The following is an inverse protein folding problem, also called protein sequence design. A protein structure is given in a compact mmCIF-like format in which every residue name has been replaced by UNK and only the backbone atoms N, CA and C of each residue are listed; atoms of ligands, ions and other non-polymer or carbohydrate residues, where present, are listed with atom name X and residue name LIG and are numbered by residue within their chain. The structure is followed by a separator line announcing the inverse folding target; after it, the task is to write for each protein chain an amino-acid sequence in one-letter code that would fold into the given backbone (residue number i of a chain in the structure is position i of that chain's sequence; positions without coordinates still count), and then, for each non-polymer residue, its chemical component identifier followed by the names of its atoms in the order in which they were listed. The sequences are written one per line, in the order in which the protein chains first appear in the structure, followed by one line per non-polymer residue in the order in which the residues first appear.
data_IF_657686682364
#
_entry.id   IF_657686682364
#
_cell.length_a   1.000
_cell.length_b   1.000
_cell.length_c   1.000
_cell.angle_alpha   90.00
_cell.angle_beta   90.00
_cell.angle_gamma   90.00
#
_symmetry.space_group_name_H-M   'P 1'
#
loop_
_entity.id
_entity.type
_entity.pdbx_description
1 polymer ?
#
# COMPACT_ATOMS: atom_id res chain seq x y z
N UNK A 1 -2.53 -19.85 11.25
CA UNK A 1 -2.31 -18.59 10.96
C UNK A 1 -0.04 -18.95 9.76
N UNK A 2 0.29 -19.67 10.91
CA UNK A 2 1.78 -19.79 10.12
C UNK A 2 1.79 -20.45 8.50
N UNK A 3 0.38 -21.70 8.61
CA UNK A 3 0.68 -22.59 7.13
C UNK A 3 0.21 -21.80 6.64
N UNK A 4 -0.87 -20.40 6.76
CA UNK A 4 -1.51 -19.25 5.18
C UNK A 4 -0.52 -18.26 4.75
N UNK A 5 0.41 -18.28 5.79
CA UNK A 5 1.45 -17.12 5.83
C UNK A 5 2.54 -17.87 5.06
N UNK A 6 2.97 -19.11 4.85
CA UNK A 6 3.92 -19.81 4.23
C UNK A 6 3.07 -20.21 2.83
N UNK A 7 1.56 -21.09 2.90
CA UNK A 7 1.19 -21.02 1.72
C UNK A 7 0.99 -19.68 0.54
N UNK A 8 0.61 -18.29 1.26
CA UNK A 8 -0.18 -17.33 0.32
C UNK A 8 1.31 -16.31 0.39
N UNK A 9 2.13 -16.46 1.15
CA UNK A 9 3.29 -15.25 0.78
C UNK A 9 4.72 -15.95 0.55
N UNK A 10 4.40 -17.76 0.36
CA UNK A 10 5.75 -18.05 -0.39
C UNK A 10 6.88 -18.35 0.68
N UNK A 11 6.80 -17.62 2.22
CA UNK A 11 7.58 -17.67 3.35
C UNK A 11 7.98 -19.23 3.64
N UNK A 12 9.26 -19.18 4.56
CA UNK A 12 9.34 -20.96 5.01
C UNK A 12 9.80 -20.28 6.41
N UNK A 13 9.48 -21.66 6.79
CA UNK A 13 10.18 -21.65 8.39
C UNK A 13 9.35 -20.63 9.40
N UNK A 14 8.48 -20.21 9.31
CA UNK A 14 7.52 -19.26 9.62
C UNK A 14 7.03 -19.56 10.91
N UNK A 15 7.81 -18.84 12.63
CA UNK A 15 7.44 -19.03 13.72
C UNK A 15 7.15 -18.17 14.42
N UNK A 16 5.70 -18.05 14.32
CA UNK A 16 4.86 -16.97 15.22
C UNK A 16 5.86 -16.80 16.59
N UNK A 17 6.33 -15.92 16.89
CA UNK A 17 6.64 -15.35 18.65
C UNK A 17 5.69 -14.78 19.21
N UNK A 18 6.28 -14.58 20.49
CA UNK A 18 4.97 -13.27 21.28
C UNK A 18 5.11 -12.45 20.76
N UNK A 19 3.73 -11.75 20.80
CA UNK A 19 3.91 -10.10 20.76
C UNK A 19 3.60 -9.58 19.20
N UNK A 20 2.88 -10.77 18.40
CA UNK A 20 2.71 -10.32 17.06
C UNK A 20 3.94 -10.48 16.21
N UNK A 21 4.47 -10.70 16.31
CA UNK A 21 6.20 -10.77 16.17
C UNK A 21 6.36 -12.38 15.22
N UNK A 22 7.26 -12.57 14.14
CA UNK A 22 7.42 -13.62 13.39
C UNK A 22 8.65 -14.12 13.42
N UNK A 23 9.04 -15.14 13.57
CA UNK A 23 11.06 -15.53 12.92
C UNK A 23 10.43 -16.27 11.67
N UNK A 24 11.49 -15.76 10.67
CA UNK A 24 10.98 -16.34 8.81
C UNK A 24 12.38 -16.28 8.92
N UNK A 25 12.74 -17.23 7.33
CA UNK A 25 13.42 -16.94 6.71
C UNK A 25 13.97 -15.29 5.76
N UNK A 26 13.44 -14.90 5.79
CA UNK A 26 13.24 -13.25 5.40
C UNK A 26 13.48 -11.97 6.90
N UNK A 27 14.00 -13.29 7.97
CA UNK A 27 14.19 -12.35 9.27
C UNK A 27 13.12 -12.30 10.14
N UNK A 28 12.74 -11.15 11.14
CA UNK A 28 12.02 -11.02 11.95
C UNK A 28 10.93 -10.07 10.88
N UNK A 29 9.97 -10.87 11.04
CA UNK A 29 8.61 -9.97 10.71
C UNK A 29 7.60 -9.60 11.79
N UNK A 30 6.75 -8.94 11.54
CA UNK A 30 5.47 -8.48 12.12
C UNK A 30 3.82 -8.38 11.57
N UNK A 31 3.28 -8.96 12.08
CA UNK A 31 1.74 -9.53 11.90
C UNK A 31 0.89 -8.57 12.71
N UNK A 32 0.25 -7.80 11.65
CA UNK A 32 -1.49 -6.77 11.92
C UNK A 32 -2.08 -7.63 11.67
N UNK A 33 -3.31 -7.62 12.78
CA UNK A 33 -4.43 -7.89 12.25
C UNK A 33 -5.50 -7.05 11.99
N UNK A 34 -6.49 -7.19 11.69
CA UNK A 34 -7.76 -6.17 11.43
C UNK A 34 -8.51 -6.66 10.17
N UNK A 35 -9.88 -5.54 10.11
CA UNK A 35 -10.52 -6.23 8.59
C UNK A 35 -10.29 -5.96 7.64
N UNK A 36 -10.60 -7.06 6.26
CA UNK A 36 -10.32 -6.77 5.02
C UNK A 36 -9.86 -5.47 4.48
N UNK A 37 -10.89 -4.34 4.34
CA UNK A 37 -10.80 -3.34 4.20
C UNK A 37 -9.67 -2.25 4.62
N UNK A 38 -9.42 -2.67 6.14
CA UNK A 38 -8.15 -2.03 7.05
C UNK A 38 -7.12 -2.51 6.52
N UNK A 39 -6.81 -3.99 6.55
CA UNK A 39 -5.70 -4.36 6.20
C UNK A 39 -4.91 -4.49 4.62
N UNK A 40 -6.14 -4.38 3.80
CA UNK A 40 -5.88 -4.31 2.30
C UNK A 40 -5.52 -2.93 2.11
N UNK A 41 -5.97 -1.78 2.46
CA UNK A 41 -5.63 -0.40 2.67
C UNK A 41 -4.52 -0.05 3.00
N UNK A 42 -4.07 -0.85 3.92
CA UNK A 42 -2.51 -0.61 4.81
C UNK A 42 -1.52 -1.39 3.91
N UNK A 43 -1.99 -2.31 3.28
CA UNK A 43 -1.16 -2.82 2.19
C UNK A 43 -0.93 -1.66 1.32
N UNK A 44 -1.69 -1.01 0.56
CA UNK A 44 -1.57 -0.71 -0.50
C UNK A 44 -0.74 0.77 -0.58
N UNK A 45 -1.23 1.34 0.70
CA UNK A 45 -0.10 2.25 1.08
C UNK A 45 0.90 2.37 1.70
N UNK A 46 1.51 1.21 2.25
CA UNK A 46 3.21 0.84 2.49
C UNK A 46 3.36 0.74 1.11
N UNK A 47 2.95 -0.07 -0.12
CA UNK A 47 3.29 -0.38 -1.27
C UNK A 47 3.99 0.71 -1.73
N UNK A 48 2.84 1.84 -2.03
CA UNK A 48 3.15 3.43 -2.52
C UNK A 48 3.87 3.73 -1.80
N UNK A 49 4.02 3.91 -0.68
CA UNK A 49 5.54 4.76 0.22
C UNK A 49 6.72 4.12 -0.32
N UNK A 50 6.86 2.47 -0.41
CA UNK A 50 8.07 1.71 -0.41
C UNK A 50 8.48 2.23 -1.80
N UNK A 51 7.16 2.55 -2.85
CA UNK A 51 7.48 2.76 -4.48
C UNK A 51 8.53 4.35 -4.65
N UNK A 52 8.53 5.21 -3.86
CA UNK A 52 8.87 6.16 -3.65
C UNK A 52 10.72 6.40 -3.49
N UNK A 53 10.84 5.36 -2.65
CA UNK A 53 12.35 5.15 -2.49
C UNK A 53 12.77 6.21 -1.81
N UNK A 54 12.20 6.82 -0.61
CA UNK A 54 12.72 8.35 0.10
C UNK A 54 12.34 8.19 1.18
N UNK A 55 11.07 7.51 2.32
CA UNK A 55 11.23 7.60 3.89
C UNK A 55 11.13 6.30 4.25
N UNK A 56 11.91 5.79 5.29
CA UNK A 56 12.06 4.69 5.50
C UNK A 56 10.59 4.42 6.12
N UNK A 57 10.09 3.31 5.42
CA UNK A 57 8.80 2.32 5.44
C UNK A 57 8.79 0.89 6.01
N UNK A 58 8.24 0.51 6.51
CA UNK A 58 7.85 -1.08 6.80
C UNK A 58 7.45 -1.89 5.67
N UNK A 59 8.84 -3.08 5.15
CA UNK A 59 8.26 -3.39 3.52
C UNK A 59 7.03 -4.56 4.25
N UNK A 60 6.00 -4.36 3.26
CA UNK A 60 4.76 -5.29 3.24
C UNK A 60 5.39 -6.35 2.52
N UNK A 61 4.89 -7.65 2.83
CA UNK A 61 4.96 -8.72 1.98
C UNK A 61 3.41 -9.21 1.52
N UNK A 62 2.79 -8.85 2.38
CA UNK A 62 0.88 -9.18 1.61
C UNK A 62 -0.05 -9.15 2.76
N UNK A 63 -1.15 -9.31 2.41
CA UNK A 63 -2.25 -9.21 3.22
C UNK A 63 -2.41 -11.31 3.16
N UNK A 64 -3.26 -11.96 4.21
CA UNK A 64 -2.94 -12.88 4.44
C UNK A 64 -4.63 -13.34 5.45
N UNK A 65 -5.04 -14.31 4.79
CA UNK A 65 -6.50 -14.73 5.08
C UNK A 65 -6.75 -15.87 5.83
N UNK A 66 -7.36 -16.08 7.18
CA UNK A 66 -7.35 -17.48 7.56
C UNK A 66 -8.89 -17.40 8.51
N UNK A 67 -9.31 -18.36 8.24
CA UNK A 67 -10.94 -18.53 8.60
C UNK A 67 -11.47 -16.97 9.48
N UNK A 68 -11.63 -15.99 8.62
CA UNK A 68 -12.39 -14.90 7.71
C UNK A 68 -11.66 -14.07 8.89
N UNK A 69 -10.23 -14.18 9.57
CA UNK A 69 -9.46 -13.17 9.78
C UNK A 69 -8.23 -12.91 8.50
N UNK A 70 -8.37 -11.65 8.37
CA UNK A 70 -7.55 -10.65 8.35
C UNK A 70 -6.04 -10.16 8.42
N UNK A 71 -4.53 -10.22 8.30
CA UNK A 71 -3.63 -9.62 8.94
C UNK A 71 -2.57 -9.19 7.67
N UNK A 72 -2.36 -8.31 7.88
CA UNK A 72 -1.00 -8.30 7.30
C UNK A 72 0.57 -7.81 7.82
N UNK A 73 1.18 -8.84 6.32
CA UNK A 73 2.83 -9.03 7.20
C UNK A 73 3.80 -8.00 6.77
N UNK A 74 4.52 -7.56 7.29
CA UNK A 74 5.32 -6.49 7.19
C UNK A 74 6.62 -7.03 7.83
N UNK A 75 7.89 -6.46 7.57
CA UNK A 75 8.87 -6.26 8.02
C UNK A 75 8.97 -5.79 9.62
N UNK A 76 9.27 -6.80 10.18
CA UNK A 76 9.82 -6.03 11.89
C UNK A 76 10.90 -4.90 11.50
N UNK A 77 10.32 -3.70 12.41
CA UNK A 77 11.15 -2.51 12.65
C UNK A 77 11.63 -2.75 14.14
N UNK A 78 13.09 -2.26 14.17
CA UNK A 78 13.78 -2.32 15.63
C UNK A 78 13.48 -0.49 15.74
N UNK A 79 12.82 0.22 16.72
CA UNK A 79 12.85 1.19 16.93
C UNK A 79 14.93 1.69 17.63
N UNK A 80 15.24 2.46 17.03
CA UNK A 80 16.94 2.80 18.02
C UNK A 80 16.22 4.33 18.09
N UNK A 81 16.99 4.48 19.25
CA UNK A 81 16.62 5.36 19.81
C UNK A 81 17.83 6.73 19.79
N UNK A 82 17.31 7.52 19.13
CA UNK A 82 18.30 8.43 18.31
C UNK A 82 18.03 8.75 17.37
N UNK A 83 16.66 9.72 17.06
CA UNK A 83 16.40 10.36 15.55
C UNK A 83 17.01 11.47 15.22
N UNK A 84 16.96 12.07 13.90
CA UNK A 84 17.10 12.85 13.24
C UNK A 84 15.79 13.46 12.30
N UNK A 85 15.39 14.75 13.57
CA UNK A 85 13.93 14.55 12.55
C UNK A 85 14.00 15.70 11.73
N UNK A 86 15.12 16.31 11.95
CA UNK A 86 15.47 16.91 10.14
C UNK A 86 15.75 16.41 9.00
N UNK A 87 16.55 15.31 9.33
CA UNK A 87 16.48 14.43 8.28
C UNK A 87 15.52 13.77 7.92
N UNK A 88 14.66 13.09 8.88
CA UNK A 88 13.07 12.39 8.55
C UNK A 88 12.29 13.81 7.76
N UNK A 89 11.90 14.70 8.50
CA UNK A 89 11.21 16.10 8.02
C UNK A 89 12.29 16.02 6.21
N UNK A 90 13.03 16.10 5.26
CA UNK A 90 13.66 16.17 4.63
C UNK A 90 13.28 14.75 3.62
N UNK A 91 13.37 14.03 4.06
CA UNK A 91 13.02 12.73 3.58
C UNK A 91 11.81 12.53 3.40
N UNK A 92 10.53 12.99 3.83
CA UNK A 92 9.17 13.17 3.87
C UNK A 92 8.50 14.27 2.99
N UNK A 93 9.83 15.73 3.27
CA UNK A 93 9.20 16.31 1.54
C UNK A 93 9.94 15.98 0.29
N UNK A 94 10.50 15.01 0.42
CA UNK A 94 11.20 14.48 -0.63
C UNK A 94 10.16 13.39 -1.35
N UNK A 95 9.63 12.50 -0.27
CA UNK A 95 8.29 11.90 -0.60
C UNK A 95 7.30 12.25 -1.52
N UNK A 96 6.92 13.88 -0.78
CA UNK A 96 6.00 14.53 -1.43
C UNK A 96 5.95 15.42 -2.82
N UNK A 97 7.42 15.14 -3.02
CA UNK A 97 7.56 15.69 -4.55
C UNK A 97 8.35 14.58 -5.82
N UNK A 98 8.34 13.49 -5.27
CA UNK A 98 8.44 12.11 -6.19
C UNK A 98 7.47 12.06 -7.50
N UNK A 99 6.25 12.39 -7.52
CA UNK A 99 5.19 12.42 -7.99
C UNK A 99 5.20 13.09 -8.89
N UNK A 100 5.69 14.78 -8.51
CA UNK A 100 5.87 16.05 -9.70
C UNK A 100 6.95 15.63 -10.43
N UNK A 101 8.09 15.28 -10.06
CA UNK A 101 9.31 14.99 -10.21
C UNK A 101 8.88 13.75 -11.73
N UNK A 102 8.30 12.90 -11.42
CA UNK A 102 7.58 11.50 -12.06
C UNK A 102 6.59 12.05 -13.42
N UNK A 103 5.97 12.85 -12.85
CA UNK A 103 5.32 13.83 -14.13
C UNK A 103 5.88 14.81 -15.31
N UNK A 104 7.01 15.11 -14.58
CA UNK A 104 7.89 15.94 -15.58
C UNK A 104 8.96 15.29 -16.28
N UNK A 105 9.23 14.28 -16.12
CA UNK A 105 10.35 12.96 -16.77
C UNK A 105 9.34 12.69 -18.09
N UNK A 106 7.64 12.01 -17.31
CA UNK A 106 7.18 11.59 -18.16
C UNK A 106 6.99 12.65 -19.37
N UNK A 107 6.39 14.24 -19.35
CA UNK A 107 6.40 14.64 -19.81
C UNK A 107 7.68 15.45 -20.70
N UNK A 108 9.07 15.02 -20.73
CA UNK A 108 10.45 14.86 -21.26
C UNK A 108 10.18 14.29 -21.84
N UNK A 109 10.24 12.82 -21.93
CA UNK A 109 9.95 11.42 -22.46
C UNK A 109 9.12 11.58 -23.80
N UNK A 110 7.85 11.78 -23.24
CA UNK A 110 6.87 12.19 -24.23
C UNK A 110 7.21 13.85 -25.58
N UNK A 111 8.03 14.39 -25.22
CA UNK A 111 8.65 15.47 -26.06
C UNK A 111 9.45 15.21 -26.48
N UNK A 112 9.92 14.17 -26.51
CA UNK A 112 11.46 13.44 -27.49
C UNK A 112 10.44 12.40 -28.88
N UNK A 113 10.02 12.84 -29.42
CA UNK A 113 9.64 12.24 -31.09
C UNK A 113 10.46 12.86 -32.07
N UNK A 114 12.00 12.84 -32.32
CA UNK A 114 12.33 13.56 -33.65
C UNK A 114 13.74 13.24 -33.14
N UNK A 115 14.55 12.05 -34.05
CA UNK A 115 15.73 11.77 -34.23
C UNK A 115 15.98 10.34 -34.42
N UNK A 116 15.78 10.50 -35.84
CA UNK A 116 16.70 8.20 -36.34
C UNK A 116 17.91 8.49 -36.73
N UNK A 117 18.41 7.65 -35.75
CA UNK A 117 19.28 6.86 -36.43
C UNK A 117 20.22 5.44 -35.19
N UNK A 118 19.87 3.98 -35.78
CA UNK A 118 20.52 3.37 -35.16
C UNK A 118 20.77 2.91 -34.00
N UNK A 119 20.19 2.29 -33.38
CA UNK A 119 21.14 1.17 -32.51
C UNK A 119 20.05 0.04 -32.38
N UNK A 120 20.57 -0.97 -32.68
CA UNK A 120 19.60 -2.34 -32.83
C UNK A 120 19.06 -3.12 -31.71
N UNK A 121 17.30 -2.97 -31.49
CA UNK A 121 16.76 -3.88 -30.77
C UNK A 121 16.45 -4.69 -31.57
N UNK A 122 16.70 -6.05 -32.42
CA UNK A 122 16.16 -6.97 -32.97
C UNK A 122 15.46 -8.01 -31.96
N UNK A 123 14.40 -7.83 -32.23
CA UNK A 123 13.71 -9.17 -31.85
C UNK A 123 11.99 -8.89 -33.27
N UNK A 124 12.36 -9.65 -34.31
CA UNK A 124 11.25 -9.83 -35.19
C UNK A 124 10.02 -10.20 -34.67
N UNK A 125 8.89 -9.77 -35.20
CA UNK A 125 7.68 -10.39 -35.30
C UNK A 125 7.11 -10.68 -36.52
N UNK A 126 6.70 -11.50 -37.22
CA UNK A 126 5.78 -12.35 -38.52
C UNK A 126 4.21 -11.59 -38.61
N UNK A 127 3.83 -10.60 -38.98
CA UNK A 127 2.40 -10.42 -39.31
C UNK A 127 1.81 -11.85 -40.01
N UNK A 128 0.90 -12.37 -39.51
CA UNK A 128 -0.43 -12.94 -40.71
C UNK A 128 -1.72 -12.89 -39.97
N UNK A 129 -2.29 -12.03 -40.94
CA UNK A 129 -3.98 -12.01 -40.44
C UNK A 129 -4.65 -13.44 -40.73
N UNK A 130 -5.38 -13.47 -39.33
CA UNK A 130 -6.94 -13.60 -40.02
C UNK A 130 -7.76 -13.55 -38.37
N UNK A 131 -9.15 -13.89 -38.88
CA UNK A 131 -10.62 -13.05 -38.11
C UNK A 131 -10.70 -14.50 -36.51
N UNK A 132 -11.19 -13.79 -35.54
CA UNK A 132 -12.66 -14.76 -35.66
C UNK A 132 -11.81 -14.97 -33.71
N UNK A 133 -13.13 -15.03 -32.96
CA UNK A 133 -13.91 -15.25 -31.66
C UNK A 133 -12.97 -15.41 -30.58
N UNK A 134 -13.52 -14.39 -29.62
CA UNK A 134 -13.70 -14.79 -27.96
C UNK A 134 -12.87 -15.79 -27.20
N UNK A 135 -12.36 -15.14 -26.45
CA UNK A 135 -11.75 -15.90 -25.42
C UNK A 135 -10.73 -14.89 -24.73
N UNK A 136 -11.12 -14.34 -23.05
CA UNK A 136 -10.71 -13.66 -22.11
C UNK A 136 -9.61 -14.19 -21.75
N UNK A 137 -8.26 -13.45 -21.67
CA UNK A 137 -7.06 -14.05 -20.99
C UNK A 137 -7.39 -12.85 -19.11
N UNK A 138 -7.55 -14.01 -18.39
CA UNK A 138 -7.10 -13.45 -16.96
C UNK A 138 -6.00 -12.51 -16.68
N UNK A 139 -5.97 -11.20 -16.02
CA UNK A 139 -5.03 -10.88 -14.98
C UNK A 139 -3.77 -10.26 -15.82
N UNK A 140 -3.42 -9.59 -16.66
CA UNK A 140 -2.55 -8.68 -16.21
C UNK A 140 -2.72 -7.38 -15.46
N UNK A 141 -1.84 -7.63 -14.59
CA UNK A 141 -1.70 -6.61 -13.28
C UNK A 141 -0.82 -5.26 -14.11
N UNK A 142 -1.38 -4.91 -15.13
CA UNK A 142 -1.16 -3.22 -15.62
C UNK A 142 -0.52 -2.59 -14.34
N UNK A 143 0.95 -2.85 -14.04
CA UNK A 143 1.89 -1.80 -14.04
C UNK A 143 2.03 -0.39 -14.69
N UNK A 144 0.67 0.01 -15.13
CA UNK A 144 1.27 0.93 -16.11
C UNK A 144 1.30 1.77 -14.64
N UNK A 145 2.65 2.90 -14.78
CA UNK A 145 3.17 3.45 -13.78
C UNK A 145 2.65 4.93 -14.51
N UNK A 146 1.55 5.08 -13.69
CA UNK A 146 0.29 6.31 -13.87
C UNK A 146 1.11 7.59 -12.89
N UNK A 147 1.74 8.34 -13.30
CA UNK A 147 2.16 9.81 -12.81
C UNK A 147 0.74 10.80 -12.68
N UNK A 148 0.28 10.19 -11.72
CA UNK A 148 -1.14 11.33 -11.74
C UNK A 148 -0.64 13.08 -10.94
N UNK A 149 -1.50 13.86 -11.46
CA UNK A 149 -1.48 15.00 -10.78
C UNK A 149 -2.75 14.95 -9.72
N UNK A 150 -2.68 14.04 -9.36
CA UNK A 150 -4.11 13.96 -8.15
C UNK A 150 -3.51 13.05 -7.19
N UNK A 151 -4.05 13.02 -5.93
CA UNK A 151 -3.51 12.72 -4.34
C UNK A 151 -4.81 11.72 -4.35
N UNK A 152 -4.59 10.73 -3.58
CA UNK A 152 -5.89 9.41 -3.46
C UNK A 152 -5.28 7.94 -3.31
N UNK A 153 -5.97 6.94 -3.63
CA UNK A 153 -5.74 5.41 -3.76
C UNK A 153 -6.92 4.93 -3.86
N UNK A 154 -6.58 4.27 -4.47
CA UNK A 154 -7.65 3.19 -5.51
C UNK A 154 -8.45 2.30 -4.55
N UNK A 155 -7.27 1.80 -3.52
CA UNK A 155 -8.59 1.53 -2.29
C UNK A 155 -8.87 2.10 -1.25
N UNK A 156 -9.98 2.22 -0.33
CA UNK A 156 -10.49 2.69 1.05
C UNK A 156 -9.08 2.38 2.15
N UNK A 157 -8.51 3.22 2.34
CA UNK A 157 -7.35 3.01 3.59
C UNK A 157 -8.34 4.01 5.03
N UNK A 158 -7.45 3.45 5.53
CA UNK A 158 -7.70 4.17 6.86
C UNK A 158 -6.93 4.44 8.05
N UNK A 159 -7.37 5.37 9.27
CA UNK A 159 -6.65 5.68 10.06
C UNK A 159 -7.23 5.19 11.54
N UNK A 160 -6.49 4.22 11.43
CA UNK A 160 -7.38 3.34 12.81
C UNK A 160 -8.33 2.48 12.58
N UNK A 161 -9.68 2.57 13.32
CA UNK A 161 -11.09 1.91 12.39
C UNK A 161 -12.07 3.10 11.69
N UNK A 162 -11.27 4.48 11.42
CA UNK A 162 -12.34 5.53 10.11
C UNK A 162 -11.60 5.24 9.12
N UNK A 163 -12.79 5.18 8.15
CA UNK A 163 -12.13 4.95 7.04
C UNK A 163 -11.76 6.15 6.22
N UNK A 164 -10.71 6.46 5.56
CA UNK A 164 -10.46 7.87 4.65
C UNK A 164 -11.45 7.67 3.53
N UNK A 165 -11.75 9.01 3.60
CA UNK A 165 -11.99 9.53 2.08
C UNK A 165 -10.96 9.63 1.05
N UNK A 166 -10.73 8.87 0.13
CA UNK A 166 -9.56 8.78 -0.59
C UNK A 166 -9.89 9.09 -2.03
N UNK A 167 -11.10 10.15 -2.01
CA UNK A 167 -11.25 10.95 -3.65
C UNK A 167 -10.26 11.32 -4.04
N UNK A 168 -9.91 11.09 -5.13
CA UNK A 168 -8.60 11.78 -6.13
C UNK A 168 -8.51 13.50 -5.87
N UNK A 169 -7.71 14.04 -5.15
CA UNK A 169 -8.05 15.41 -5.09
C UNK A 169 -6.66 16.56 -5.86
N UNK A 170 -7.08 17.50 -6.08
CA UNK A 170 -5.54 18.24 -6.66
C UNK A 170 -4.64 18.28 -5.34
N UNK A 171 -4.84 18.37 -4.36
CA UNK A 171 -4.29 18.62 -2.95
C UNK A 171 -4.74 17.99 -1.79
N UNK A 172 -3.59 17.40 -1.03
CA UNK A 172 -4.05 16.73 0.17
C UNK A 172 -4.45 17.94 0.99
N UNK A 173 -4.14 19.15 0.96
CA UNK A 173 -4.27 20.08 1.74
C UNK A 173 -5.61 20.45 1.81
N UNK A 174 -6.56 20.14 1.00
CA UNK A 174 -8.44 20.66 0.36
C UNK A 174 -8.58 19.59 1.74
N UNK A 175 -8.43 18.52 2.43
CA UNK A 175 -8.87 18.24 2.80
C UNK A 175 -9.02 18.67 4.70
N UNK A 176 -7.94 19.63 4.92
CA UNK A 176 -8.20 20.39 6.16
C UNK A 176 -8.92 21.29 6.62
N UNK A 177 -9.91 22.00 5.60
CA UNK A 177 -10.92 22.40 6.14
C UNK A 177 -12.34 21.51 6.36
N UNK A 178 -12.10 21.41 7.99
CA UNK A 178 -13.54 20.98 8.41
C UNK A 178 -14.76 20.50 7.77
N UNK A 179 -14.71 19.31 7.44
CA UNK A 179 -16.22 18.92 7.38
C UNK A 179 -16.56 19.10 8.66
N UNK A 180 -17.72 19.65 9.09
CA UNK A 180 -18.57 20.27 9.86
C UNK A 180 -18.55 18.78 10.93
N UNK A 181 -18.20 19.63 12.17
CA UNK A 181 -17.94 18.54 13.38
C UNK A 181 -19.14 17.66 13.10
N UNK A 182 -18.80 16.08 13.04
CA UNK A 182 -19.31 14.62 12.94
C UNK A 182 -20.72 15.06 14.15
N UNK A 183 -22.16 15.35 14.18
CA UNK A 183 -23.06 15.81 14.93
C UNK A 183 -22.47 15.05 16.55
N UNK A 184 -22.36 15.24 17.66
CA UNK A 184 -22.27 14.52 18.83
C UNK A 184 -22.74 13.21 18.74
N UNK A 185 -23.95 13.07 18.30
CA UNK A 185 -24.94 11.77 18.76
C UNK A 185 -23.61 10.35 17.63
N UNK A 186 -23.64 10.94 16.26
CA UNK A 186 -23.09 9.89 15.10
C UNK A 186 -21.75 9.87 15.83
N UNK A 187 -20.59 10.53 16.10
CA UNK A 187 -19.58 10.52 17.06
C UNK A 187 -19.57 9.61 18.10
N UNK A 188 -20.49 9.34 18.88
CA UNK A 188 -20.70 8.58 19.89
C UNK A 188 -21.23 7.48 19.48
N UNK A 189 -21.94 7.21 18.26
CA UNK A 189 -21.53 6.06 17.50
C UNK A 189 -21.14 5.27 17.63
N UNK A 190 -20.29 5.84 16.52
CA UNK A 190 -18.70 5.18 16.04
C UNK A 190 -17.56 5.13 17.20
N UNK A 191 -17.50 5.85 18.42
CA UNK A 191 -16.83 5.92 19.46
C UNK A 191 -17.64 4.53 20.15
N UNK A 192 -18.60 4.55 20.51
CA UNK A 192 -19.42 3.10 20.92
C UNK A 192 -19.45 1.75 19.97
N UNK A 193 -19.20 1.92 18.71
CA UNK A 193 -19.42 0.22 17.73
C UNK A 193 -17.54 0.26 17.86
N UNK A 194 -16.25 1.26 17.90
CA UNK A 194 -15.40 0.88 18.18
C UNK A 194 -14.72 0.33 19.77
N UNK A 195 -15.64 0.48 20.00
CA UNK A 195 -15.29 0.67 22.05
C UNK A 195 -15.81 -0.98 22.06
N UNK A 196 -17.24 -1.55 21.45
CA UNK A 196 -17.33 -2.28 21.86
C UNK A 196 -16.73 -3.80 21.44
N UNK A 197 -16.07 -3.36 20.24
CA UNK A 197 -15.22 -4.68 19.65
C UNK A 197 -13.35 -4.48 20.91
N UNK A 198 -13.58 -3.59 21.44
CA UNK A 198 -12.19 -3.86 22.27
C UNK A 198 -12.17 -4.69 23.57
N UNK A 199 -14.10 -4.44 24.00
CA UNK A 199 -14.42 -5.65 24.94
C UNK A 199 -14.50 -7.36 24.82
N UNK A 200 -14.83 -7.43 23.49
CA UNK A 200 -14.74 -8.66 23.01
C UNK A 200 -13.14 -9.26 22.57
N UNK A 201 -11.86 -8.86 22.57
CA UNK A 201 -11.00 -9.35 22.49
C UNK A 201 -9.97 -9.09 23.80
N UNK A 202 -10.77 -8.89 24.87
CA UNK A 202 -9.83 -9.10 25.98
C UNK A 202 -10.72 -9.97 26.97
N UNK A 203 -11.59 -11.29 26.31
CA UNK A 203 -11.80 -12.02 27.02
C UNK A 203 -10.74 -13.21 27.54
N UNK A 204 -10.70 -12.96 28.28
CA UNK A 204 -9.39 -13.95 29.69
C UNK A 204 -9.75 -15.36 29.19
N UNK A 205 -8.58 -15.75 28.46
CA UNK A 205 -8.60 -17.35 28.33
C UNK A 205 -6.74 -17.43 28.90
#
# INVERSE_FOLDING_TARGET
MQSAIENQLGLKNVKILRGNSLDSDHGKLFVKYGDEDLVRGEFESLKAIQETDTIFCPKAFGVVEKEGSHALITSFIEFEHGKDWAKAGNLLARMHMKNAENVADGEKGRQFVGGGSHRIRRMTMPMSESESEDSEPENEEENENFCTKKFGFKVPTCCGRLPQENAWLDSWAVREVCSPPIDAPEAKKIIEKCSGQRKLKHGRI
#
